data_IF_743818045952
#
_entry.id   IF_743818045952
#
_cell.length_a   1.000
_cell.length_b   1.000
_cell.length_c   1.000
_cell.angle_alpha   90.00
_cell.angle_beta   90.00
_cell.angle_gamma   90.00
#
_symmetry.space_group_name_H-M   'P 1'
#
loop_
_entity.id
_entity.type
_entity.pdbx_description
1 polymer ?
#
# COMPACT_ATOMS: atom_id res chain seq x y z
N UNK A 1 6.56 -10.37 27.90
CA UNK A 1 6.36 -10.90 28.90
C UNK A 1 6.90 -12.67 29.72
N UNK A 2 7.68 -13.06 29.15
CA UNK A 2 8.40 -14.03 29.48
C UNK A 2 9.73 -13.52 30.59
N UNK A 3 10.44 -12.29 30.09
CA UNK A 3 11.07 -11.89 31.13
C UNK A 3 10.53 -11.39 32.40
N UNK A 4 9.49 -10.81 32.17
CA UNK A 4 8.86 -10.40 33.73
C UNK A 4 8.22 -11.94 34.27
N UNK A 5 7.77 -12.74 34.06
CA UNK A 5 7.39 -14.10 34.69
C UNK A 5 8.91 -14.66 35.35
N UNK A 6 9.87 -15.02 34.41
CA UNK A 6 11.35 -14.98 34.95
C UNK A 6 11.66 -13.90 36.00
N UNK A 7 11.61 -12.95 35.81
CA UNK A 7 12.26 -11.74 36.92
C UNK A 7 11.59 -12.23 38.01
N UNK A 8 10.07 -12.00 38.01
CA UNK A 8 9.14 -12.47 39.29
C UNK A 8 9.58 -14.23 39.91
N UNK A 9 9.96 -15.03 39.09
CA UNK A 9 10.61 -16.23 39.53
C UNK A 9 11.79 -15.92 40.25
N UNK A 10 12.69 -15.15 39.77
CA UNK A 10 14.42 -15.45 39.85
C UNK A 10 14.34 -14.67 41.26
N UNK A 11 13.20 -13.78 41.86
CA UNK A 11 13.18 -13.02 43.35
C UNK A 11 12.84 -13.61 44.48
N UNK A 12 11.96 -14.72 43.91
CA UNK A 12 11.58 -16.24 45.23
C UNK A 12 12.63 -16.81 45.26
N UNK A 13 14.05 -16.92 44.57
CA UNK A 13 15.06 -17.79 44.48
C UNK A 13 16.02 -17.26 45.05
N UNK A 14 16.91 -18.03 45.47
CA UNK A 14 18.52 -17.86 45.51
C UNK A 14 19.34 -17.52 44.56
N UNK A 15 20.07 -16.27 45.32
CA UNK A 15 20.99 -16.19 43.92
C UNK A 15 21.22 -17.29 42.99
N UNK A 16 22.10 -18.45 43.85
CA UNK A 16 22.43 -19.47 42.79
C UNK A 16 21.74 -20.24 42.12
N UNK A 17 20.08 -20.33 41.99
CA UNK A 17 19.13 -20.60 41.10
C UNK A 17 18.58 -20.02 40.78
N UNK A 18 19.05 -18.63 40.34
CA UNK A 18 18.39 -17.63 39.43
C UNK A 18 18.55 -18.43 37.90
N UNK A 19 17.70 -17.72 36.67
CA UNK A 19 18.20 -18.07 35.66
C UNK A 19 18.36 -16.57 34.61
N UNK A 20 19.69 -16.62 34.09
CA UNK A 20 20.48 -15.22 33.30
C UNK A 20 20.33 -15.56 31.95
N UNK A 21 19.80 -16.67 31.46
CA UNK A 21 20.39 -17.26 30.11
C UNK A 21 19.18 -16.41 29.35
N UNK A 22 19.27 -16.97 27.92
CA UNK A 22 17.99 -16.58 27.47
C UNK A 22 17.00 -17.07 27.79
N UNK A 23 15.05 -16.63 27.17
CA UNK A 23 14.15 -16.94 27.24
C UNK A 23 14.27 -18.75 26.72
N UNK A 24 13.44 -19.78 27.82
CA UNK A 24 13.24 -20.69 27.15
C UNK A 24 12.20 -20.87 26.37
N UNK A 25 12.16 -22.09 25.90
CA UNK A 25 10.54 -22.56 24.60
C UNK A 25 9.53 -22.41 25.76
N UNK A 26 9.45 -23.46 27.16
CA UNK A 26 8.41 -23.20 27.92
C UNK A 26 8.30 -22.03 28.41
N UNK A 27 9.54 -20.82 28.97
CA UNK A 27 8.67 -19.34 29.02
C UNK A 27 8.54 -19.00 28.38
N UNK A 28 8.49 -19.32 27.38
CA UNK A 28 7.65 -18.39 26.07
C UNK A 28 6.33 -18.58 26.03
N UNK A 29 6.21 -19.83 25.80
CA UNK A 29 4.46 -20.81 25.93
C UNK A 29 4.23 -20.28 27.29
N UNK A 30 4.43 -20.94 28.24
CA UNK A 30 3.87 -19.82 29.50
C UNK A 30 3.30 -18.53 29.33
N UNK A 31 4.06 -17.64 29.16
CA UNK A 31 4.27 -16.44 28.80
C UNK A 31 2.53 -15.65 27.88
N UNK A 32 2.41 -16.80 26.66
CA UNK A 32 1.48 -16.48 25.78
C UNK A 32 0.36 -16.90 26.55
N UNK A 33 0.41 -18.33 27.09
CA UNK A 33 -0.57 -18.34 27.45
C UNK A 33 -1.08 -17.96 28.54
N UNK A 34 -0.37 -17.18 29.55
CA UNK A 34 -0.95 -16.17 30.65
C UNK A 34 -1.57 -14.97 29.80
N UNK A 35 -0.74 -14.69 29.02
CA UNK A 35 -1.57 -13.41 27.77
C UNK A 35 -3.29 -13.81 27.37
N UNK A 36 -2.58 -14.96 26.92
CA UNK A 36 -4.38 -15.56 26.50
C UNK A 36 -5.42 -15.34 27.15
N UNK A 37 -4.94 -16.34 28.56
CA UNK A 37 -5.88 -16.72 29.41
C UNK A 37 -6.72 -15.24 30.25
N UNK A 38 -5.94 -14.08 29.99
CA UNK A 38 -5.83 -12.51 30.33
C UNK A 38 -7.05 -12.08 29.54
N UNK A 39 -6.75 -12.09 28.13
CA UNK A 39 -7.44 -11.94 27.41
C UNK A 39 -9.19 -12.66 27.14
N UNK A 40 -9.15 -13.30 27.48
CA UNK A 40 -10.13 -14.62 27.82
C UNK A 40 -11.06 -14.28 28.94
N UNK A 41 -10.51 -13.64 29.88
CA UNK A 41 -11.28 -13.12 31.14
C UNK A 41 -11.64 -11.77 31.33
N UNK A 42 -11.13 -11.16 30.38
CA UNK A 42 -11.13 -9.87 30.12
C UNK A 42 -13.01 -9.55 29.29
N UNK A 43 -12.81 -10.44 28.22
CA UNK A 43 -13.75 -10.70 26.88
C UNK A 43 -15.09 -11.62 27.22
N UNK A 44 -14.66 -12.65 27.94
CA UNK A 44 -15.67 -13.98 28.19
C UNK A 44 -16.34 -14.20 29.32
N UNK A 45 -15.41 -13.49 30.53
CA UNK A 45 -16.06 -13.40 31.70
C UNK A 45 -18.25 -13.42 32.23
N UNK A 46 -18.14 -11.99 31.45
CA UNK A 46 -19.42 -11.00 31.25
C UNK A 46 -20.42 -11.77 30.04
N UNK A 47 -20.09 -12.24 28.89
CA UNK A 47 -20.76 -12.79 27.71
C UNK A 47 -20.68 -14.57 27.44
N UNK A 48 -21.14 -15.61 28.49
CA UNK A 48 -20.98 -17.30 28.25
C UNK A 48 -21.87 -17.38 27.02
N UNK A 49 -22.82 -16.43 26.35
CA UNK A 49 -23.45 -17.01 25.57
C UNK A 49 -23.33 -17.03 23.64
N UNK A 50 -22.03 -17.94 23.46
CA UNK A 50 -21.08 -18.66 22.55
C UNK A 50 -21.81 -19.82 22.07
N UNK A 51 -22.67 -19.56 21.04
CA UNK A 51 -23.20 -20.50 20.02
C UNK A 51 -22.59 -21.65 19.82
N UNK A 52 -21.12 -22.07 20.14
CA UNK A 52 -20.28 -22.96 19.99
C UNK A 52 -19.90 -23.71 21.18
N UNK A 53 -19.49 -25.08 21.45
CA UNK A 53 -19.03 -25.89 22.24
C UNK A 53 -17.41 -25.51 22.44
N UNK A 54 -17.60 -24.97 23.87
CA UNK A 54 -16.79 -24.37 24.60
C UNK A 54 -16.23 -25.75 25.64
N UNK A 55 -14.95 -25.33 26.26
CA UNK A 55 -14.52 -26.37 27.22
C UNK A 55 -13.30 -25.72 27.84
N UNK A 56 -13.04 -25.80 29.37
CA UNK A 56 -11.87 -24.94 29.53
C UNK A 56 -10.84 -26.04 29.82
N UNK A 57 -9.39 -26.61 29.13
CA UNK A 57 -8.13 -26.87 29.33
C UNK A 57 -7.30 -27.02 30.85
N UNK A 58 -6.64 -27.67 30.92
CA UNK A 58 -6.09 -27.54 32.45
C UNK A 58 -5.48 -26.28 32.38
N UNK A 59 -4.80 -25.57 31.31
CA UNK A 59 -4.29 -24.11 31.42
C UNK A 59 -5.55 -22.92 31.45
N UNK A 60 -6.34 -23.73 31.69
CA UNK A 60 -7.55 -22.25 32.43
C UNK A 60 -8.17 -21.65 31.01
N UNK A 61 -7.68 -22.16 30.24
CA UNK A 61 -7.81 -21.68 28.49
C UNK A 61 -9.23 -21.65 28.17
N UNK A 62 -9.86 -21.02 27.71
CA UNK A 62 -11.32 -21.81 26.66
C UNK A 62 -10.73 -22.21 25.94
N UNK A 63 -11.11 -23.43 24.90
CA UNK A 63 -11.22 -23.89 23.81
C UNK A 63 -12.19 -24.55 23.24
N UNK A 64 -12.42 -24.77 21.76
CA UNK A 64 -13.66 -24.81 21.21
C UNK A 64 -13.26 -26.38 20.72
N UNK A 65 -14.89 -27.43 20.92
CA UNK A 65 -14.72 -28.47 19.99
C UNK A 65 -15.02 -28.34 18.99
N UNK A 66 -13.93 -28.80 17.92
CA UNK A 66 -14.82 -28.99 16.85
C UNK A 66 -15.12 -30.19 16.37
N UNK A 67 -15.91 -30.56 14.90
CA UNK A 67 -16.08 -31.82 14.91
C UNK A 67 -14.84 -32.57 14.04
N UNK A 68 -13.46 -32.32 14.03
CA UNK A 68 -12.21 -32.81 13.64
C UNK A 68 -11.61 -33.52 14.95
N UNK A 69 -12.98 -34.72 15.53
CA UNK A 69 -12.25 -34.98 17.20
C UNK A 69 -11.28 -35.93 16.79
N UNK A 70 -11.51 -36.84 15.47
CA UNK A 70 -10.80 -38.12 15.54
C UNK A 70 -9.61 -38.27 14.64
N UNK A 71 -9.38 -37.01 13.99
CA UNK A 71 -7.30 -36.81 13.30
C UNK A 71 -6.80 -37.08 14.17
N UNK A 72 -6.03 -37.84 13.62
CA UNK A 72 -3.98 -37.79 14.59
C UNK A 72 -3.63 -36.41 14.18
N UNK A 73 -4.14 -35.56 14.49
CA UNK A 73 -3.46 -33.95 14.80
C UNK A 73 -2.92 -33.73 15.67
N UNK A 74 -2.08 -32.56 15.40
CA UNK A 74 -2.21 -31.57 17.06
C UNK A 74 -3.38 -31.06 17.48
N UNK A 75 -3.39 -31.15 18.87
CA UNK A 75 -4.74 -31.08 19.91
C UNK A 75 -4.85 -29.55 19.99
N UNK A 76 -3.89 -28.83 19.57
CA UNK A 76 -4.45 -26.93 18.91
C UNK A 76 -5.47 -26.79 17.64
N UNK A 77 -4.84 -27.87 17.08
CA UNK A 77 -5.91 -27.49 15.58
C UNK A 77 -7.33 -28.16 15.91
N UNK A 78 -7.22 -29.55 16.76
CA UNK A 78 -8.84 -30.11 16.77
C UNK A 78 -9.46 -29.11 17.73
N UNK A 79 -8.84 -28.69 18.84
CA UNK A 79 -9.20 -27.93 19.82
C UNK A 79 -8.69 -26.52 20.13
N UNK A 80 -9.14 -25.75 19.11
CA UNK A 80 -8.20 -24.09 19.16
C UNK A 80 -8.84 -23.58 20.15
N UNK A 81 -7.39 -22.67 20.43
CA UNK A 81 -8.01 -21.54 21.41
C UNK A 81 -9.02 -20.48 21.35
N UNK A 82 -10.26 -20.16 22.02
CA UNK A 82 -11.33 -19.26 21.60
C UNK A 82 -10.31 -17.78 21.82
N UNK A 83 -10.14 -16.94 20.99
CA UNK A 83 -10.31 -15.65 21.02
C UNK A 83 -11.14 -14.80 20.68
N UNK A 84 -11.43 -13.57 21.29
CA UNK A 84 -12.28 -12.63 20.96
C UNK A 84 -12.01 -11.92 19.09
N UNK A 85 -13.47 -11.32 18.68
CA UNK A 85 -13.10 -10.52 17.68
C UNK A 85 -12.37 -9.35 17.37
N UNK A 86 -12.64 -8.42 18.88
CA UNK A 86 -12.28 -7.04 18.79
C UNK A 86 -11.30 -7.35 19.99
N UNK A 87 -10.23 -7.33 19.84
CA UNK A 87 -9.20 -7.00 21.15
C UNK A 87 -7.62 -6.75 20.66
N UNK A 88 -6.59 -6.08 20.90
CA UNK A 88 -5.67 -5.26 20.57
C UNK A 88 -4.57 -6.23 20.50
N UNK A 89 -4.56 -7.50 21.60
CA UNK A 89 -3.35 -8.72 21.09
C UNK A 89 -3.79 -9.36 20.15
N UNK A 90 -5.44 -9.78 20.02
CA UNK A 90 -5.70 -10.49 18.93
C UNK A 90 -5.27 -9.48 17.43
N UNK A 91 -5.37 -8.56 16.96
CA UNK A 91 -5.21 -7.98 16.74
C UNK A 91 -2.92 -7.92 16.01
N UNK A 92 -2.97 -7.10 17.05
CA UNK A 92 -1.63 -7.50 17.29
C UNK A 92 -0.78 -9.06 16.54
N UNK A 93 -1.13 -10.20 17.10
CA UNK A 93 -1.07 -11.66 17.04
C UNK A 93 -1.67 -11.56 15.22
N UNK A 94 -2.76 -11.33 15.05
CA UNK A 94 -2.67 -11.28 13.31
C UNK A 94 -2.14 -10.30 12.37
N UNK A 95 -1.91 -9.26 12.98
CA UNK A 95 -0.73 -8.37 12.05
C UNK A 95 1.02 -9.02 12.27
N UNK A 96 1.36 -9.85 13.01
CA UNK A 96 3.01 -10.40 13.53
C UNK A 96 2.33 -11.52 12.38
N UNK A 97 1.55 -12.35 12.48
CA UNK A 97 1.20 -13.31 11.57
C UNK A 97 1.17 -13.29 10.19
N UNK A 98 0.47 -11.73 9.80
CA UNK A 98 0.70 -11.36 8.50
C UNK A 98 1.92 -10.99 7.97
N UNK A 99 2.75 -10.17 9.29
CA UNK A 99 4.14 -9.74 8.99
C UNK A 99 5.05 -11.40 8.75
N UNK A 100 4.91 -12.06 9.16
CA UNK A 100 5.65 -13.52 9.38
C UNK A 100 5.39 -14.45 8.07
N UNK A 101 4.12 -14.59 7.75
CA UNK A 101 3.94 -15.12 6.46
C UNK A 101 4.10 -14.32 5.12
N UNK A 102 4.83 -13.08 4.84
CA UNK A 102 5.30 -12.09 4.06
C UNK A 102 4.24 -11.48 3.20
N UNK A 103 3.44 -10.94 4.10
CA UNK A 103 1.92 -9.94 3.80
C UNK A 103 0.40 -11.10 3.27
N UNK A 104 0.79 -12.26 3.50
CA UNK A 104 -0.26 -13.06 3.44
C UNK A 104 -1.50 -12.44 3.27
N UNK A 105 -2.37 -12.94 2.53
CA UNK A 105 -3.96 -12.69 1.74
C UNK A 105 -4.61 -13.09 2.80
N UNK A 106 -6.10 -12.28 3.07
CA UNK A 106 -6.72 -12.84 4.42
C UNK A 106 -7.12 -14.41 4.42
N UNK A 107 -7.00 -15.11 2.98
CA UNK A 107 -7.38 -16.82 2.57
C UNK A 107 -6.17 -17.75 3.65
N UNK A 108 -5.25 -17.09 3.01
CA UNK A 108 -4.21 -17.67 4.09
C UNK A 108 -3.88 -17.52 5.80
N UNK A 109 -3.85 -16.74 5.72
CA UNK A 109 -3.95 -15.90 7.32
C UNK A 109 -4.95 -16.59 7.78
N UNK A 110 -6.40 -16.85 7.31
CA UNK A 110 -7.28 -17.67 8.02
C UNK A 110 -7.42 -19.09 8.39
N UNK A 111 -6.31 -19.54 7.43
CA UNK A 111 -6.04 -21.11 7.45
C UNK A 111 -4.81 -21.28 8.66
N UNK A 112 -4.17 -20.40 8.48
CA UNK A 112 -2.82 -20.63 9.45
C UNK A 112 -3.14 -20.38 10.57
N UNK A 113 -4.26 -19.15 10.62
CA UNK A 113 -4.35 -18.83 12.16
C UNK A 113 -5.39 -19.95 13.40
N UNK A 114 -6.04 -20.54 11.97
CA UNK A 114 -7.17 -21.39 12.13
C UNK A 114 -6.11 -22.93 13.15
N UNK A 115 -5.02 -23.01 12.76
CA UNK A 115 -4.26 -23.95 13.40
C UNK A 115 -4.63 -24.46 14.89
N UNK A 116 -4.40 -23.39 14.97
CA UNK A 116 -3.91 -23.04 16.70
C UNK A 116 -5.07 -22.19 17.28
N UNK A 117 -5.67 -21.26 16.84
CA UNK A 117 -6.96 -20.13 17.31
C UNK A 117 -8.43 -20.61 16.38
N UNK A 118 -9.29 -20.51 17.56
CA UNK A 118 -10.72 -19.72 16.72
C UNK A 118 -11.14 -18.51 17.44
N UNK A 119 -10.49 -17.86 16.16
CA UNK A 119 -10.86 -16.29 16.44
C UNK A 119 -12.51 -15.96 16.07
N UNK A 120 -13.36 -15.63 16.84
CA UNK A 120 -14.66 -14.87 16.58
C UNK A 120 -14.94 -14.13 15.33
N UNK A 121 -16.12 -14.38 14.62
CA UNK A 121 -15.91 -13.24 12.85
C UNK A 121 -14.29 -12.92 12.54
N UNK A 122 -13.52 -13.74 12.60
CA UNK A 122 -11.86 -13.68 12.04
C UNK A 122 -11.88 -13.48 10.86
N UNK A 123 -12.61 -13.72 9.58
CA UNK A 123 -12.51 -12.79 8.24
C UNK A 123 -12.75 -11.47 8.55
N UNK A 124 -13.89 -11.07 9.15
CA UNK A 124 -13.70 -9.81 9.42
C UNK A 124 -12.88 -8.79 9.90
N UNK A 125 -12.08 -9.41 11.35
CA UNK A 125 -11.49 -9.06 11.95
C UNK A 125 -10.20 -9.16 11.35
N UNK A 126 -9.36 -9.94 10.35
CA UNK A 126 -8.50 -10.65 9.71
C UNK A 126 -8.62 -9.15 8.24
N UNK A 127 -9.78 -9.20 7.82
CA UNK A 127 -9.43 -7.83 6.65
C UNK A 127 -9.35 -7.01 7.30
N UNK A 128 -9.82 -6.37 8.80
CA UNK A 128 -9.53 -4.99 9.36
C UNK A 128 -8.33 -4.77 9.73
N UNK A 129 -7.66 -5.95 9.92
CA UNK A 129 -5.94 -5.69 10.60
C UNK A 129 -4.95 -5.31 9.14
N UNK A 130 -5.46 -6.13 7.97
CA UNK A 130 -4.33 -6.14 6.96
C UNK A 130 -4.82 -4.88 6.40
N UNK A 131 -5.87 -3.92 6.51
CA UNK A 131 -6.72 -2.71 5.62
C UNK A 131 -5.67 -1.69 6.47
N UNK A 132 -5.15 -1.86 7.53
CA UNK A 132 -4.24 -1.07 8.20
C UNK A 132 -3.06 -1.21 7.89
N UNK A 133 -2.46 -2.24 7.15
CA UNK A 133 -0.79 -2.70 6.81
C UNK A 133 -0.60 -1.71 6.06
N UNK A 134 0.28 -0.99 5.89
CA UNK A 134 0.96 0.25 5.38
C UNK A 134 1.77 -0.61 4.09
N UNK A 135 2.42 -1.48 4.14
CA UNK A 135 2.69 -2.09 3.22
C UNK A 135 2.40 -2.56 2.17
N UNK A 136 0.36 -2.93 2.54
CA UNK A 136 -0.12 -4.14 2.10
C UNK A 136 -0.91 -2.77 1.33
N UNK A 137 -1.19 -1.10 1.90
CA UNK A 137 -2.07 0.18 1.53
C UNK A 137 -1.07 0.30 0.34
N UNK A 138 0.45 0.58 0.67
CA UNK A 138 0.94 1.17 -0.66
C UNK A 138 0.66 0.62 -2.02
N UNK A 139 1.01 -0.94 -1.95
CA UNK A 139 0.61 -1.52 -3.08
C UNK A 139 -0.85 -1.95 -3.46
N UNK A 140 -1.91 -1.29 -2.51
CA UNK A 140 -3.09 -2.00 -3.23
C UNK A 140 -3.82 -0.36 -3.99
N UNK A 141 -2.79 0.38 -3.43
CA UNK A 141 -3.65 2.10 -4.47
C UNK A 141 -3.46 2.07 -5.68
N UNK A 142 -4.56 2.18 -6.51
CA UNK A 142 -5.05 2.28 -7.96
C UNK A 142 -4.36 3.61 -8.41
N UNK A 143 -3.91 3.74 -9.55
CA UNK A 143 -3.96 5.45 -9.95
C UNK A 143 -5.00 5.92 -9.88
N UNK A 144 -5.14 6.88 -9.57
CA UNK A 144 -6.32 8.23 -10.34
C UNK A 144 -7.16 7.81 -11.16
N UNK A 145 -7.75 7.27 -11.37
CA UNK A 145 -8.57 7.59 -12.26
C UNK A 145 -9.14 9.20 -12.83
N UNK A 146 -7.76 10.02 -13.92
CA UNK A 146 -8.32 11.26 -14.17
C UNK A 146 -9.35 11.00 -15.50
N UNK A 147 -10.55 11.50 -14.93
CA UNK A 147 -11.36 12.13 -16.37
C UNK A 147 -10.91 12.44 -17.16
N UNK A 148 -10.70 12.22 -18.35
CA UNK A 148 -10.27 13.25 -19.35
C UNK A 148 -10.96 13.79 -19.60
N UNK A 149 -10.80 15.54 -19.66
CA UNK A 149 -11.48 16.66 -20.18
C UNK A 149 -11.76 16.88 -21.59
N UNK A 150 -12.58 17.37 -21.85
CA UNK A 150 -12.80 17.05 -23.08
C UNK A 150 -11.94 17.86 -24.08
N UNK A 151 -11.17 17.71 -25.11
CA UNK A 151 -10.69 18.38 -25.87
C UNK A 151 -10.88 19.61 -26.55
N UNK A 152 -9.93 20.84 -25.87
CA UNK A 152 -10.52 22.09 -26.33
C UNK A 152 -10.91 22.35 -27.72
N UNK A 153 -11.50 23.14 -28.19
CA UNK A 153 -12.23 23.59 -29.53
C UNK A 153 -11.13 23.92 -30.67
N UNK A 154 -10.13 24.52 -30.36
CA UNK A 154 -9.05 24.66 -30.81
C UNK A 154 -8.28 23.33 -31.60
N UNK A 155 -8.68 22.30 -30.90
CA UNK A 155 -7.70 21.13 -31.35
C UNK A 155 -9.16 19.65 -32.30
N UNK A 156 -10.57 20.63 -32.59
CA UNK A 156 -11.32 19.77 -32.95
C UNK A 156 -12.18 20.59 -34.48
N UNK A 157 -12.04 22.13 -33.92
CA UNK A 157 -12.71 22.95 -35.19
C UNK A 157 -12.24 23.01 -36.38
N UNK A 158 -12.69 22.32 -37.66
CA UNK A 158 -12.18 23.19 -39.03
C UNK A 158 -11.73 24.50 -38.94
N UNK A 159 -10.50 24.37 -39.31
CA UNK A 159 -9.19 25.41 -39.75
C UNK A 159 -8.31 25.37 -40.41
N UNK A 160 -7.46 26.11 -41.15
CA UNK A 160 -6.41 26.22 -42.07
C UNK A 160 -5.22 25.81 -41.54
N UNK A 161 -4.55 25.49 -42.63
CA UNK A 161 -3.33 24.49 -41.88
C UNK A 161 -2.24 25.93 -41.17
N UNK A 162 -1.67 25.99 -40.26
CA UNK A 162 -0.83 25.74 -39.26
C UNK A 162 -1.93 27.44 -39.17
N UNK A 163 -3.07 27.44 -38.47
CA UNK A 163 -4.07 28.56 -37.99
C UNK A 163 -3.82 28.42 -36.07
N UNK A 164 -3.89 26.83 -35.89
CA UNK A 164 -3.56 26.80 -34.55
C UNK A 164 -2.61 26.03 -34.63
N UNK A 165 -1.01 27.06 -33.58
CA UNK A 165 -0.17 26.07 -33.57
C UNK A 165 0.28 25.99 -32.07
N UNK A 166 0.88 24.70 -31.87
CA UNK A 166 1.57 24.68 -30.55
C UNK A 166 3.09 25.27 -30.71
N UNK A 167 3.47 25.62 -29.72
CA UNK A 167 4.62 26.11 -29.95
C UNK A 167 5.66 25.37 -28.87
N UNK A 168 6.96 24.77 -29.23
CA UNK A 168 7.74 24.00 -28.46
C UNK A 168 9.42 24.02 -28.69
N UNK A 169 9.72 23.91 -27.49
CA UNK A 169 11.37 24.20 -27.64
C UNK A 169 11.98 23.19 -26.98
N UNK A 170 13.08 22.22 -28.27
CA UNK A 170 13.37 20.85 -27.92
C UNK A 170 15.03 21.77 -27.87
N UNK A 171 15.78 21.40 -26.60
CA UNK A 171 17.17 21.87 -26.84
C UNK A 171 17.96 21.46 -24.94
N UNK A 172 19.22 21.69 -24.86
CA UNK A 172 20.19 22.55 -26.00
C UNK A 172 20.76 21.31 -26.63
N UNK A 173 21.15 21.37 -28.19
CA UNK A 173 21.66 20.83 -28.85
C UNK A 173 23.35 21.68 -29.36
N UNK A 174 24.26 20.62 -29.22
CA UNK A 174 25.51 21.24 -29.20
C UNK A 174 26.23 21.31 -30.89
N UNK A 175 26.20 22.27 -31.67
CA UNK A 175 27.11 22.38 -33.07
C UNK A 175 28.41 21.53 -33.28
N UNK A 176 28.61 21.39 -34.15
CA UNK A 176 30.18 20.80 -34.37
C UNK A 176 30.84 21.66 -34.04
N UNK A 177 30.74 23.17 -33.59
CA UNK A 177 31.68 24.67 -33.56
C UNK A 177 31.19 24.34 -31.75
N UNK A 178 30.82 23.89 -31.30
CA UNK A 178 30.50 24.05 -29.55
C UNK A 178 29.20 24.89 -29.83
N UNK A 179 29.29 25.17 -30.28
CA UNK A 179 27.77 26.38 -30.07
C UNK A 179 26.27 25.80 -29.99
N UNK A 180 25.68 26.53 -28.94
CA UNK A 180 24.74 26.15 -28.37
C UNK A 180 23.41 26.17 -29.17
N UNK A 181 22.56 25.64 -29.57
CA UNK A 181 21.18 25.74 -30.47
C UNK A 181 19.76 24.78 -29.57
N UNK A 182 19.29 25.75 -30.14
CA UNK A 182 17.65 25.06 -29.72
C UNK A 182 17.11 25.04 -31.15
N UNK A 183 16.02 23.39 -31.00
CA UNK A 183 15.36 23.49 -32.22
C UNK A 183 13.78 24.26 -31.39
N UNK A 184 12.91 25.12 -32.39
CA UNK A 184 11.76 25.60 -32.28
C UNK A 184 10.84 24.89 -32.54
N UNK A 185 10.16 23.94 -32.50
CA UNK A 185 8.74 23.03 -33.23
C UNK A 185 7.68 23.90 -33.32
N UNK A 186 7.27 24.14 -34.39
CA UNK A 186 5.46 24.40 -34.69
C UNK A 186 4.93 23.83 -35.17
N UNK A 187 3.88 23.28 -34.24
CA UNK A 187 3.28 22.26 -34.57
C UNK A 187 1.75 22.44 -34.98
N UNK A 188 1.52 21.77 -36.34
CA UNK A 188 -0.44 22.17 -36.74
C UNK A 188 -0.84 21.31 -35.63
N UNK A 189 -2.03 22.03 -35.05
CA UNK A 189 -3.12 21.13 -34.05
C UNK A 189 -3.84 20.30 -34.89
N UNK A 190 -4.41 20.82 -35.81
CA UNK A 190 -5.15 19.98 -36.89
C UNK A 190 -4.49 18.97 -38.31
N UNK A 191 -3.82 19.48 -38.55
CA UNK A 191 -3.16 18.79 -39.77
C UNK A 191 -1.67 18.02 -39.11
N UNK A 192 -1.15 17.89 -38.05
CA UNK A 192 -0.46 17.90 -37.10
C UNK A 192 1.17 17.87 -38.08
N UNK A 193 1.20 18.76 -39.12
CA UNK A 193 1.99 19.22 -39.83
C UNK A 193 3.31 19.86 -38.47
N UNK A 194 4.96 19.82 -39.22
CA UNK A 194 5.79 19.64 -37.88
C UNK A 194 6.51 21.00 -38.85
N UNK A 195 7.19 22.21 -38.14
CA UNK A 195 8.38 22.90 -38.77
C UNK A 195 8.96 22.98 -37.80
N UNK A 196 10.36 22.67 -38.13
CA UNK A 196 11.39 23.11 -37.28
C UNK A 196 12.22 24.11 -37.72
N UNK A 197 12.58 25.09 -36.62
CA UNK A 197 13.41 26.34 -36.66
C UNK A 197 14.75 26.33 -35.88
N UNK A 198 16.13 26.40 -36.19
CA UNK A 198 17.25 26.52 -35.52
C UNK A 198 17.64 27.74 -34.94
N UNK A 199 17.63 27.95 -33.54
CA UNK A 199 18.25 29.48 -33.37
C UNK A 199 19.23 29.16 -32.08
N UNK A 200 20.15 30.05 -32.66
CA UNK A 200 21.80 30.12 -32.23
C UNK A 200 21.40 31.03 -30.67
N UNK A 201 21.82 30.50 -29.56
CA UNK A 201 22.41 31.29 -28.44
C UNK A 201 21.59 32.77 -28.53
N UNK A 202 20.63 33.20 -28.11
CA UNK A 202 19.99 34.05 -27.34
C UNK A 202 18.47 34.12 -27.31
N UNK A 203 17.96 33.55 -26.11
CA UNK A 203 16.34 33.95 -26.02
C UNK A 203 16.46 34.92 -24.84
N UNK A 204 16.37 36.08 -25.42
CA UNK A 204 15.70 37.56 -24.89
C UNK A 204 14.31 37.51 -25.53
N UNK A 205 13.39 37.11 -24.77
CA UNK A 205 12.15 37.39 -24.99
C UNK A 205 11.63 37.04 -26.43
N UNK A 206 11.33 35.76 -26.94
CA UNK A 206 10.65 35.34 -28.50
C UNK A 206 10.45 36.20 -28.72
N UNK A 207 10.34 37.25 -29.78
CA UNK A 207 9.30 37.86 -30.61
C UNK A 207 8.43 36.52 -31.69
N UNK A 208 7.02 36.66 -31.18
CA UNK A 208 6.47 35.36 -31.71
C UNK A 208 6.36 35.43 -33.08
N UNK A 209 6.62 36.55 -33.63
CA UNK A 209 6.94 37.02 -34.95
C UNK A 209 8.28 36.46 -35.98
N UNK A 210 9.54 35.58 -35.57
CA UNK A 210 9.88 35.67 -36.34
C UNK A 210 10.12 34.03 -36.44
N UNK A 211 9.65 33.78 -38.12
CA UNK A 211 9.39 32.32 -38.60
C UNK A 211 7.83 32.27 -39.51
N UNK A 212 6.90 32.82 -38.81
CA UNK A 212 5.69 32.65 -38.99
C UNK A 212 5.30 33.06 -40.74
N UNK A 213 5.71 34.00 -40.79
CA UNK A 213 5.80 35.12 -42.05
C UNK A 213 5.78 33.74 -43.51
N UNK A 214 6.05 32.32 -43.44
CA UNK A 214 6.63 31.46 -44.54
C UNK A 214 5.48 30.18 -44.68
N UNK A 215 4.51 30.55 -43.12
CA UNK A 215 3.87 29.17 -42.54
C UNK A 215 1.94 29.18 -43.19
N UNK A 216 1.87 30.34 -43.42
CA UNK A 216 0.90 31.03 -43.94
C UNK A 216 0.59 31.44 -45.27
N UNK A 217 -0.49 30.69 -45.95
CA UNK A 217 -0.36 30.52 -47.57
C UNK A 217 -0.73 32.07 -48.08
N UNK A 218 -1.14 32.95 -46.97
CA UNK A 218 -1.47 34.25 -47.74
C UNK A 218 -1.08 35.63 -46.48
N UNK A 219 -0.43 36.58 -46.86
CA UNK A 219 0.06 37.78 -46.32
C UNK A 219 -1.08 38.39 -45.07
N UNK A 220 -1.75 37.49 -45.36
CA UNK A 220 -3.47 38.68 -44.10
C UNK A 220 -3.84 37.93 -43.07
N UNK A 221 -3.43 36.56 -42.90
CA UNK A 221 -3.73 36.07 -41.61
C UNK A 221 -2.46 36.13 -40.84
N UNK A 222 -2.01 36.73 -39.54
CA UNK A 222 -1.61 35.72 -38.70
C UNK A 222 -2.30 35.03 -37.44
N UNK A 223 -1.59 33.96 -37.12
CA UNK A 223 -1.61 32.52 -36.23
C UNK A 223 -2.95 33.52 -35.61
N UNK A 224 -3.97 33.07 -35.26
CA UNK A 224 -5.28 33.74 -34.55
C UNK A 224 -5.19 32.90 -32.98
N UNK A 225 -4.21 32.15 -32.90
CA UNK A 225 -4.06 31.49 -31.38
C UNK A 225 -2.35 30.84 -31.78
N UNK A 226 -1.55 31.35 -30.44
CA UNK A 226 -0.41 30.63 -30.23
C UNK A 226 -0.44 30.04 -29.07
N UNK A 227 -0.42 28.45 -28.58
CA UNK A 227 -0.28 27.90 -27.23
C UNK A 227 0.97 27.68 -27.09
N UNK A 228 1.54 28.52 -25.90
CA UNK A 228 2.89 28.16 -25.77
C UNK A 228 2.53 27.07 -24.72
N UNK A 229 3.04 26.17 -24.92
CA UNK A 229 3.53 24.81 -23.95
C UNK A 229 4.11 25.02 -22.75
N UNK A 230 3.65 25.62 -22.03
CA UNK A 230 3.53 25.84 -20.43
C UNK A 230 4.73 23.95 -20.16
N UNK A 231 5.59 24.07 -20.05
CA UNK A 231 6.36 23.06 -19.60
C UNK A 231 6.33 22.84 -18.17
N UNK A 232 5.28 21.75 -17.62
CA UNK A 232 5.05 21.99 -16.06
C UNK A 232 6.24 21.03 -15.31
#
# INVERSE_FOLDING_TARGET
>A
MGWILRFINNIKKRVNERTFCNLSVEECDKAEKIILRKVQRECFEKNRNLSMQTYLDPDDLLRVKTRIIQRKDQDSFRYPILLPSKHHIVDKLIFDKHVELCHAGIQVLMSTLREEYWIIKSRKTIRQVIRNCLRCKRFSIHPLQSISAPLPEDRIREAQVFEVIGVDLCGPLFLKDNKKCWIVLFTCAIFRAVHLELKLDKMKGVPCRVGLHHLTPSATSAPTLMIPHQIQ
#
